data_IF_690771037551
#
_entry.id   IF_690771037551
#
_cell.length_a   1.000
_cell.length_b   1.000
_cell.length_c   1.000
_cell.angle_alpha   90.00
_cell.angle_beta   90.00
_cell.angle_gamma   90.00
#
_symmetry.space_group_name_H-M   'P 1'
#
loop_
_entity.id
_entity.type
_entity.pdbx_description
1 polymer ?
#
# COMPACT_ATOMS: atom_id res chain seq x y z
N UNK A 1 8.73 -3.46 8.22
CA UNK A 1 8.09 -2.71 7.28
C UNK A 1 9.06 -1.88 7.10
N UNK A 2 8.64 -1.33 5.82
CA UNK A 2 9.25 -0.58 4.88
C UNK A 2 8.70 0.76 4.37
N UNK A 3 9.30 1.79 4.42
CA UNK A 3 9.02 3.19 4.45
C UNK A 3 9.72 3.82 3.22
N UNK A 4 9.23 4.51 2.52
CA UNK A 4 9.52 4.67 1.48
C UNK A 4 9.08 5.61 0.62
N UNK A 5 9.35 7.34 0.26
CA UNK A 5 9.05 8.45 0.13
C UNK A 5 8.72 8.32 -1.37
N UNK A 6 8.00 8.76 -1.77
CA UNK A 6 7.84 8.78 -3.42
C UNK A 6 8.85 9.73 -4.52
N UNK A 7 9.18 10.37 -3.91
CA UNK A 7 10.27 11.28 -4.09
C UNK A 7 11.39 10.83 -4.80
N UNK A 8 11.81 9.21 -3.69
CA UNK A 8 12.88 9.31 -3.93
C UNK A 8 13.19 7.79 -4.61
N UNK A 9 11.99 7.59 -6.08
CA UNK A 9 11.60 6.84 -6.80
C UNK A 9 12.97 6.62 -7.58
N UNK A 10 14.32 7.54 -7.55
CA UNK A 10 15.19 7.02 -8.18
C UNK A 10 16.95 6.21 -7.62
N UNK A 11 15.74 5.61 -6.11
CA UNK A 11 16.71 4.73 -5.26
C UNK A 11 15.97 3.44 -5.24
N UNK A 12 15.73 2.63 -6.84
CA UNK A 12 15.04 1.75 -7.20
C UNK A 12 15.99 0.17 -6.80
N UNK A 13 17.74 0.69 -6.40
CA UNK A 13 18.28 -0.61 -5.89
C UNK A 13 17.96 -0.67 -4.89
N UNK A 14 17.53 -2.25 -4.25
CA UNK A 14 17.64 -3.02 -3.62
C UNK A 14 18.61 -2.45 -2.23
N UNK A 15 18.67 -2.19 -0.82
CA UNK A 15 16.89 -2.09 -0.42
C UNK A 15 15.94 -0.72 -0.44
N UNK A 16 14.66 -1.30 -1.44
CA UNK A 16 14.14 -0.33 -0.85
C UNK A 16 13.49 0.46 -0.21
N UNK A 17 13.85 1.92 0.42
CA UNK A 17 13.47 2.18 1.47
C UNK A 17 13.84 2.21 2.84
N UNK A 18 13.86 2.11 4.35
CA UNK A 18 14.20 2.25 5.60
C UNK A 18 13.03 1.19 6.42
N UNK A 19 13.88 0.07 6.62
CA UNK A 19 12.87 -0.38 7.90
C UNK A 19 13.12 -0.26 9.06
N UNK A 20 12.01 -0.36 9.23
CA UNK A 20 11.33 0.15 10.78
C UNK A 20 10.46 -0.73 11.11
N UNK A 21 11.39 -1.28 12.49
CA UNK A 21 10.68 -2.60 13.31
C UNK A 21 9.43 -2.48 14.31
N UNK A 22 9.65 -0.73 14.86
CA UNK A 22 8.66 0.16 15.99
C UNK A 22 7.63 0.96 15.67
N UNK A 23 6.30 0.29 15.67
CA UNK A 23 5.49 0.96 15.08
C UNK A 23 5.26 2.59 15.88
N UNK A 24 6.15 2.24 17.02
CA UNK A 24 5.72 4.01 17.28
C UNK A 24 6.67 5.17 16.26
N UNK A 25 8.05 4.44 15.96
CA UNK A 25 8.77 4.98 15.40
C UNK A 25 8.29 5.53 13.95
N UNK A 26 7.41 4.65 13.08
CA UNK A 26 6.20 4.83 12.35
C UNK A 26 5.44 5.59 12.15
N UNK A 27 5.07 5.87 13.17
CA UNK A 27 4.13 6.93 13.63
C UNK A 27 4.09 8.39 13.78
N UNK A 28 5.55 8.15 14.44
CA UNK A 28 6.09 9.64 14.51
C UNK A 28 6.19 10.40 13.02
N UNK A 29 7.04 9.22 12.24
CA UNK A 29 7.14 9.36 10.91
C UNK A 29 6.20 9.96 9.86
N UNK A 30 5.40 9.29 10.31
CA UNK A 30 4.09 9.41 9.23
C UNK A 30 3.09 10.86 9.66
N UNK A 31 3.23 11.41 10.47
CA UNK A 31 2.26 12.28 11.82
C UNK A 31 2.09 13.77 10.30
N UNK A 32 1.11 13.87 9.75
CA UNK A 32 0.12 15.17 8.94
C UNK A 32 0.91 14.23 7.74
N UNK A 33 1.74 13.56 7.13
CA UNK A 33 1.74 12.83 5.73
C UNK A 33 0.65 12.22 5.18
N UNK A 34 0.88 12.11 4.00
CA UNK A 34 -0.28 11.29 3.25
C UNK A 34 0.21 9.94 3.44
N UNK A 35 -0.74 9.11 3.83
CA UNK A 35 -0.03 7.58 3.81
C UNK A 35 -0.44 6.73 2.71
N UNK A 36 -0.03 5.64 1.84
CA UNK A 36 0.16 4.47 1.35
C UNK A 36 0.72 3.28 1.73
N UNK A 37 -0.49 2.27 1.90
CA UNK A 37 -0.14 0.84 2.33
C UNK A 37 -0.32 -0.22 0.98
N UNK A 38 0.77 -0.53 1.07
CA UNK A 38 0.78 -2.57 0.77
C UNK A 38 1.06 -3.51 1.25
N UNK A 39 0.12 -4.46 1.42
CA UNK A 39 -0.14 -5.52 2.62
C UNK A 39 -1.18 -5.47 3.08
N UNK A 40 -1.59 -6.38 3.57
CA UNK A 40 -2.72 -6.47 4.45
C UNK A 40 -2.42 -6.29 5.66
N UNK A 41 -1.51 -7.07 6.37
CA UNK A 41 -0.89 -6.81 7.22
C UNK A 41 -0.37 -5.64 7.87
N UNK A 42 -0.08 -4.77 7.13
CA UNK A 42 0.67 -3.27 7.71
C UNK A 42 -0.90 -2.04 7.46
N UNK A 43 -1.89 -2.38 6.54
CA UNK A 43 -2.70 -2.05 6.13
C UNK A 43 -3.70 -1.77 7.21
N UNK A 44 -3.68 -2.99 8.30
CA UNK A 44 -4.54 -3.39 9.33
C UNK A 44 -3.65 -2.38 10.58
N UNK A 45 -2.27 -2.87 10.22
CA UNK A 45 -1.73 -2.36 11.60
C UNK A 45 -1.68 -0.77 11.59
N UNK A 46 -2.11 -0.11 10.25
CA UNK A 46 -1.90 1.43 10.85
C UNK A 46 -3.27 2.22 10.51
N UNK A 47 -4.16 1.24 10.33
CA UNK A 47 -6.11 1.07 10.96
C UNK A 47 -6.39 0.68 12.02
N UNK A 48 -5.40 -0.23 12.37
CA UNK A 48 -5.58 -0.26 14.02
C UNK A 48 -4.91 1.16 15.33
N UNK A 49 -4.44 2.32 14.72
CA UNK A 49 -3.77 3.22 14.86
C UNK A 49 -4.61 5.10 14.82
N UNK A 50 -5.82 4.01 14.19
CA UNK A 50 -6.28 5.21 13.98
C UNK A 50 -6.02 6.43 12.75
N UNK A 51 -5.49 5.42 11.56
CA UNK A 51 -5.34 6.47 10.71
C UNK A 51 -5.77 5.54 9.58
N UNK A 52 -6.17 6.09 8.66
CA UNK A 52 -6.97 5.92 7.12
C UNK A 52 -6.26 5.63 5.86
N UNK A 53 -5.57 4.73 5.28
CA UNK A 53 -4.24 4.96 4.10
C UNK A 53 -5.44 5.89 2.90
N UNK A 54 -4.37 6.49 2.16
CA UNK A 54 -5.16 7.60 1.45
C UNK A 54 -5.72 6.29 0.22
N UNK A 55 -4.35 5.21 0.43
CA UNK A 55 -4.54 4.55 -1.22
C UNK A 55 -3.82 2.78 0.09
N UNK A 56 -4.63 1.84 0.20
CA UNK A 56 -3.94 0.66 0.62
C UNK A 56 -3.94 -0.54 -0.92
N UNK A 57 -3.30 -1.51 -1.26
CA UNK A 57 -3.58 -2.61 -1.88
C UNK A 57 -2.86 -3.80 -1.22
N UNK A 58 -4.07 -4.51 -0.94
CA UNK A 58 -4.12 -5.61 -0.42
C UNK A 58 -4.21 -7.09 -1.45
N UNK A 59 -3.84 -8.17 -0.69
CA UNK A 59 -3.89 -9.46 -1.58
C UNK A 59 -5.43 -9.96 -1.79
N UNK A 60 -6.41 -10.40 -2.24
CA UNK A 60 -7.49 -10.63 -2.34
C UNK A 60 -7.77 -11.96 -1.32
N UNK A 61 -6.61 -12.83 -1.14
CA UNK A 61 -6.99 -14.12 -0.27
C UNK A 61 -7.20 -13.69 0.81
N UNK A 62 -6.84 -12.65 1.31
CA UNK A 62 -6.54 -12.26 3.08
C UNK A 62 -8.36 -12.29 3.09
N UNK A 63 -9.08 -11.74 2.04
CA UNK A 63 -10.40 -11.15 2.29
C UNK A 63 -11.13 -13.05 2.11
N UNK A 64 -10.96 -14.23 2.21
CA UNK A 64 -11.20 -15.02 2.47
C UNK A 64 -11.62 -15.74 4.00
N UNK A 65 -10.75 -15.31 4.61
CA UNK A 65 -10.62 -15.14 6.19
C UNK A 65 -12.06 -13.92 6.70
N UNK A 66 -12.66 -14.79 6.94
CA UNK A 66 -13.69 -13.48 8.13
C UNK A 66 -12.77 -12.54 9.22
N UNK A 67 -11.82 -12.93 9.37
CA UNK A 67 -11.08 -12.38 10.64
C UNK A 67 -9.85 -10.91 9.89
N UNK A 68 -10.25 -11.39 8.40
CA UNK A 68 -9.03 -10.56 8.07
C UNK A 68 -9.96 -9.90 6.66
N UNK A 69 -10.80 -9.59 6.75
CA UNK A 69 -11.65 -8.47 6.24
C UNK A 69 -11.59 -7.08 6.13
N UNK A 70 -11.06 -6.49 4.94
CA UNK A 70 -10.52 -5.12 5.79
C UNK A 70 -11.74 -4.18 5.71
N UNK A 71 -11.26 -3.10 7.01
CA UNK A 71 -12.47 -2.86 7.78
C UNK A 71 -13.28 -1.73 6.72
N UNK A 72 -14.51 -1.13 7.33
CA UNK A 72 -15.52 -0.74 6.16
C UNK A 72 -14.97 1.15 6.39
N UNK A 73 -13.33 1.44 6.21
CA UNK A 73 -13.20 2.70 6.46
C UNK A 73 -12.73 3.13 4.70
N UNK A 74 -12.54 2.22 3.78
CA UNK A 74 -12.63 2.50 3.15
C UNK A 74 -13.56 3.39 1.81
N UNK A 75 -13.50 4.23 0.95
CA UNK A 75 -14.67 4.90 0.77
C UNK A 75 -14.45 4.40 -0.75
N UNK A 76 -13.70 4.02 -1.53
CA UNK A 76 -14.11 3.40 -2.87
C UNK A 76 -12.65 2.16 -2.92
N UNK A 77 -13.65 0.86 -3.30
CA UNK A 77 -12.88 -0.10 -3.64
C UNK A 77 -12.63 -0.68 -5.26
N UNK A 78 -11.09 -1.25 -5.61
CA UNK A 78 -11.09 -1.54 -6.96
C UNK A 78 -10.66 -3.13 -6.74
N UNK A 79 -11.22 -3.68 -7.85
CA UNK A 79 -10.36 -5.14 -8.01
C UNK A 79 -9.64 -5.53 -9.27
N UNK A 80 -8.23 -5.59 -9.13
CA UNK A 80 -7.52 -6.17 -10.27
C UNK A 80 -6.85 -7.28 -9.85
N UNK A 81 -6.36 -8.33 -11.38
CA UNK A 81 -5.74 -9.21 -11.27
C UNK A 81 -4.20 -8.99 -11.50
N UNK A 82 -3.30 -9.55 -10.93
CA UNK A 82 -2.19 -9.67 -10.68
C UNK A 82 -1.15 -11.09 -10.47
N UNK A 83 -1.23 -11.99 -11.11
CA UNK A 83 -0.08 -13.15 -11.27
C UNK A 83 0.84 -12.52 -10.28
N UNK A 84 1.24 -14.01 -9.61
CA UNK A 84 2.48 -13.70 -9.26
C UNK A 84 3.73 -13.32 -10.12
N UNK A 85 5.16 -12.48 -9.61
CA UNK A 85 5.90 -12.19 -10.47
C UNK A 85 5.42 -11.48 -11.49
N UNK A 86 4.45 -10.79 -11.43
CA UNK A 86 4.15 -9.95 -12.71
C UNK A 86 3.75 -8.66 -12.21
N UNK A 87 4.09 -7.75 -13.16
CA UNK A 87 2.65 -6.32 -13.22
C UNK A 87 2.39 -6.14 -14.22
N UNK A 88 0.71 -6.49 -13.94
CA UNK A 88 0.10 -6.45 -15.41
C UNK A 88 -0.79 -4.49 -15.61
N UNK A 89 -0.70 -4.47 -16.84
CA UNK A 89 -1.14 -3.43 -17.27
C UNK A 89 -2.68 -3.04 -16.76
N UNK A 90 -3.84 -4.26 -16.35
CA UNK A 90 -4.67 -3.63 -15.23
C UNK A 90 -4.46 -3.41 -14.16
N UNK A 91 -3.47 -4.15 -13.38
CA UNK A 91 -2.78 -3.09 -12.03
C UNK A 91 -2.60 -2.41 -11.93
N UNK A 92 -1.76 -1.58 -13.17
CA UNK A 92 -1.46 -0.05 -13.52
C UNK A 92 -1.97 0.53 -13.80
N UNK A 93 -3.08 0.40 -14.81
CA UNK A 93 -4.38 1.24 -14.93
C UNK A 93 -5.10 1.53 -13.60
N UNK A 94 -5.67 0.37 -12.86
CA UNK A 94 -6.24 0.51 -11.68
C UNK A 94 -5.89 1.33 -10.27
N UNK A 95 -4.34 0.96 -10.26
CA UNK A 95 -3.43 2.09 -9.49
C UNK A 95 -3.36 3.60 -9.82
N UNK A 96 -3.38 3.22 -11.22
CA UNK A 96 -3.23 5.24 -11.80
C UNK A 96 -4.85 5.72 -11.56
N UNK A 97 -6.08 4.76 -11.50
CA UNK A 97 -7.32 5.83 -11.16
C UNK A 97 -7.00 5.64 -9.80
N UNK A 98 -7.05 5.27 -8.85
CA UNK A 98 -6.81 4.63 -7.10
C UNK A 98 -6.37 5.97 -6.59
N UNK A 99 -5.16 5.85 -7.04
CA UNK A 99 -4.12 7.41 -6.54
C UNK A 99 -4.96 8.32 -6.52
N UNK A 100 -6.11 8.88 -7.76
CA UNK A 100 -6.65 9.81 -7.65
C UNK A 100 -7.75 10.19 -6.70
N UNK A 101 -8.28 8.56 -5.86
CA UNK A 101 -9.26 8.62 -5.43
C UNK A 101 -9.09 9.15 -3.89
N UNK A 102 -9.22 9.21 -2.81
CA UNK A 102 -9.28 9.09 -1.07
C UNK A 102 -9.85 8.20 -0.64
N UNK A 103 -9.12 7.65 0.02
CA UNK A 103 -9.31 6.65 1.24
C UNK A 103 -10.03 5.24 0.29
N UNK A 104 -8.65 4.83 -0.73
CA UNK A 104 -9.16 3.85 -1.63
C UNK A 104 -8.44 2.80 -1.57
N UNK A 105 -9.16 1.71 -1.38
CA UNK A 105 -8.51 0.01 -1.35
C UNK A 105 -8.55 -0.57 -2.73
N UNK A 106 -7.25 -1.14 -3.18
CA UNK A 106 -7.18 -2.13 -4.22
C UNK A 106 -7.01 -3.22 -3.74
N UNK A 107 -8.22 -4.72 -4.25
CA UNK A 107 -7.96 -6.25 -3.94
C UNK A 107 -7.58 -6.47 -4.90
N UNK A 108 -6.24 -7.45 -4.61
CA UNK A 108 -5.28 -7.79 -5.87
C UNK A 108 -5.77 -9.17 -6.24
N UNK A 109 -6.36 -9.96 -7.04
CA UNK A 109 -6.69 -11.44 -7.32
C UNK A 109 -4.75 -11.63 -7.53
N UNK A 110 -4.27 -12.03 -6.83
CA UNK A 110 -2.41 -12.84 -6.93
C UNK A 110 -1.87 -12.09 -6.08
N UNK A 111 -0.59 -11.77 -6.71
CA UNK A 111 -0.15 -11.02 -5.94
C UNK A 111 0.56 -9.24 -6.04
N UNK A 112 0.36 -8.46 -4.84
CA UNK A 112 0.18 -6.77 -4.50
C UNK A 112 2.09 -6.62 -4.21
N UNK A 113 2.54 -7.63 -3.91
CA UNK A 113 4.08 -7.19 -3.35
C UNK A 113 4.72 -6.34 -4.23
N UNK A 114 4.85 -6.51 -5.63
CA UNK A 114 5.80 -5.73 -6.76
C UNK A 114 4.73 -4.32 -7.25
N UNK A 115 3.85 -3.95 -6.23
CA UNK A 115 2.90 -2.97 -7.01
C UNK A 115 3.61 -1.76 -6.18
N UNK A 116 4.51 -2.19 -4.92
CA UNK A 116 5.27 -0.67 -4.77
C UNK A 116 5.89 -0.11 -5.40
N UNK A 117 6.40 -0.76 -6.35
CA UNK A 117 7.30 -0.26 -7.65
C UNK A 117 6.16 0.92 -8.62
N UNK A 118 5.16 0.54 -8.60
CA UNK A 118 4.64 1.95 -9.77
C UNK A 118 3.64 2.09 -8.60
N UNK A 119 3.85 2.57 -7.44
CA UNK A 119 2.62 3.00 -6.53
C UNK A 119 4.03 4.28 -6.13
N UNK A 120 5.43 4.12 -6.07
CA UNK A 120 6.18 4.72 -6.04
C UNK A 120 6.10 6.10 -7.10
N UNK A 121 5.85 5.64 -8.35
CA UNK A 121 5.94 6.56 -9.28
C UNK A 121 4.77 7.08 -9.40
N UNK A 122 3.24 6.78 -9.09
CA UNK A 122 1.99 7.05 -9.28
C UNK A 122 2.10 8.42 -8.04
N UNK A 123 2.23 7.94 -6.76
CA UNK A 123 1.86 8.34 -6.05
C UNK A 123 2.34 9.98 -5.91
N UNK A 124 2.00 11.04 -5.47
CA UNK A 124 2.72 12.32 -5.27
C UNK A 124 4.02 12.45 -4.46
N UNK A 125 4.39 13.18 -4.33
CA UNK A 125 5.60 13.65 -4.03
C UNK A 125 5.21 14.00 -2.43
N UNK A 126 5.90 13.59 -1.63
CA UNK A 126 5.50 14.05 0.13
C UNK A 126 4.89 13.02 1.16
N UNK A 127 4.38 12.34 0.18
CA UNK A 127 3.43 11.00 0.73
C UNK A 127 4.59 10.09 1.31
N UNK A 128 4.53 8.64 2.13
CA UNK A 128 4.70 7.77 2.42
C UNK A 128 4.15 6.78 2.29
N UNK A 129 4.60 5.92 1.75
CA UNK A 129 4.63 4.38 1.12
C UNK A 129 5.17 3.59 2.77
N UNK A 130 4.41 2.54 2.97
CA UNK A 130 4.52 1.87 3.88
C UNK A 130 4.33 0.34 3.47
N UNK A 131 5.63 -0.69 3.81
CA UNK A 131 5.32 -2.12 3.10
C UNK A 131 5.39 -3.22 3.50
N UNK A 132 5.34 -4.60 4.06
CA UNK A 132 5.73 -5.34 4.73
C UNK A 132 6.57 -5.63 3.89
N UNK A 133 7.51 -6.50 4.92
CA UNK A 133 9.01 -7.44 4.53
C UNK A 133 7.93 -9.10 4.66
N UNK A 134 8.41 -9.91 3.41
CA UNK A 134 7.83 -11.29 3.69
C UNK A 134 8.11 -11.78 4.69
#
# INVERSE_FOLDING_TARGET
>A
MFVLPPDKRHFFKAPFGTLYTDIEDILTLIVGKTVYTVGDIVTGNIIRQGITPALAIIDGQSMRSPTNRPPPVFLKKFYTRNPPGTLTSDLLETLNEAVKEREALIIVDGEEDLAVIPLVIAAPAGGIILYGQP
#
